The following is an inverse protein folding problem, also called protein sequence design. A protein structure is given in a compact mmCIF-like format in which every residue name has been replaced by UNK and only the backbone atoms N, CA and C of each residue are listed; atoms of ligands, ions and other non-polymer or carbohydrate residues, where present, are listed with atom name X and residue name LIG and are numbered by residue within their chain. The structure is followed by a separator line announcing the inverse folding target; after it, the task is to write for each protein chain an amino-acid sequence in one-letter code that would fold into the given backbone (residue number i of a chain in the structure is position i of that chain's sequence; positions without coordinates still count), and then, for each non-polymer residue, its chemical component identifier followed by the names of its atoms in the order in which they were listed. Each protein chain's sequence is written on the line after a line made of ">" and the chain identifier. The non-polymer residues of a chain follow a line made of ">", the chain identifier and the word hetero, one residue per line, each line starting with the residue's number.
data_IF_670481925473
#
_entry.id   IF_670481925473
#
_cell.length_a   1.000
_cell.length_b   1.000
_cell.length_c   1.000
_cell.angle_alpha   90.00
_cell.angle_beta   90.00
_cell.angle_gamma   90.00
#
_symmetry.space_group_name_H-M   'P 1'
#
loop_
_entity.id
_entity.type
_entity.pdbx_description
1 polymer ?
#
# COMPACT_ATOMS: atom_id res chain seq x y z
N UNK A 1 -21.64 -13.58 -38.37
CA UNK A 1 -21.15 -14.95 -37.82
C UNK A 1 -19.37 -14.73 -37.35
N UNK A 2 -19.45 -14.71 -36.28
CA UNK A 2 -18.00 -15.10 -35.25
C UNK A 2 -17.77 -13.77 -35.25
N UNK A 3 -17.03 -13.40 -34.29
CA UNK A 3 -16.44 -13.94 -32.73
C UNK A 3 -16.17 -12.79 -31.64
N UNK A 4 -16.59 -13.94 -30.48
CA UNK A 4 -16.56 -13.32 -29.68
C UNK A 4 -15.24 -13.54 -28.16
N UNK A 5 -14.35 -12.52 -28.28
CA UNK A 5 -13.53 -13.26 -27.18
C UNK A 5 -13.55 -12.16 -25.54
N UNK A 6 -13.21 -13.03 -24.59
CA UNK A 6 -12.86 -12.98 -23.28
C UNK A 6 -12.24 -12.16 -22.89
N UNK A 7 -12.38 -11.52 -21.74
CA UNK A 7 -10.97 -11.59 -20.68
C UNK A 7 -10.09 -10.51 -20.59
N UNK A 8 -10.38 -9.25 -20.67
CA UNK A 8 -9.50 -8.24 -19.47
C UNK A 8 -9.46 -8.50 -18.25
N UNK A 9 -8.11 -8.75 -17.88
CA UNK A 9 -8.10 -9.48 -16.27
C UNK A 9 -8.07 -7.98 -15.49
N UNK A 10 -8.64 -7.51 -14.75
CA UNK A 10 -8.04 -5.91 -14.17
C UNK A 10 -6.62 -6.51 -13.60
N UNK A 11 -5.70 -5.13 -13.52
CA UNK A 11 -4.47 -4.76 -13.48
C UNK A 11 -4.29 -3.43 -13.39
N UNK A 12 -4.99 -2.75 -13.07
CA UNK A 12 -4.29 -1.01 -12.31
C UNK A 12 -4.92 -1.05 -11.07
N UNK A 13 -4.42 -1.76 -9.90
CA UNK A 13 -4.61 -1.31 -8.57
C UNK A 13 -3.31 -0.50 -7.71
N UNK A 14 -1.95 -0.87 -8.50
CA UNK A 14 -0.70 -0.90 -7.22
C UNK A 14 0.07 0.19 -7.46
N UNK A 15 0.43 0.74 -8.84
CA UNK A 15 1.30 1.89 -8.76
C UNK A 15 1.89 3.14 -8.13
N UNK A 16 0.60 3.36 -6.98
CA UNK A 16 0.48 4.40 -6.76
C UNK A 16 1.43 4.72 -4.98
N UNK A 17 2.24 3.39 -4.80
CA UNK A 17 2.92 3.88 -3.04
C UNK A 17 4.45 4.08 -3.22
N UNK A 18 5.29 4.36 -3.91
CA UNK A 18 6.21 4.70 -3.52
C UNK A 18 6.64 5.64 -4.81
N UNK A 19 6.05 6.99 -4.58
CA UNK A 19 6.82 8.10 -5.83
C UNK A 19 6.89 9.06 -4.58
N UNK A 20 8.16 9.30 -3.96
CA UNK A 20 9.05 10.27 -3.76
C UNK A 20 8.40 11.61 -3.24
N UNK A 21 8.89 12.86 -2.34
CA UNK A 21 8.42 13.74 -2.02
C UNK A 21 8.06 15.29 -2.63
N UNK A 22 8.25 14.84 -3.57
CA UNK A 22 8.07 16.05 -5.36
C UNK A 22 6.13 15.02 -5.18
N UNK A 23 5.80 14.35 -5.06
CA UNK A 23 4.39 14.18 -5.36
C UNK A 23 3.44 14.80 -4.32
N UNK A 24 4.10 15.54 -3.07
CA UNK A 24 3.25 16.60 -2.15
C UNK A 24 3.16 17.96 -2.53
N UNK A 25 4.13 18.55 -3.85
CA UNK A 25 3.69 19.78 -4.71
C UNK A 25 3.29 19.70 -6.12
N UNK A 26 3.02 18.57 -7.14
CA UNK A 26 2.60 18.74 -7.98
C UNK A 26 1.13 17.84 -7.69
N UNK A 27 0.29 18.54 -8.50
CA UNK A 27 -1.54 18.15 -8.52
C UNK A 27 -1.18 16.54 -8.56
N UNK A 28 -2.08 16.17 -7.27
CA UNK A 28 -1.69 14.36 -7.63
C UNK A 28 -2.27 13.68 -8.78
N UNK A 29 -1.40 13.74 -9.82
CA UNK A 29 -1.12 12.81 -10.95
C UNK A 29 -2.54 11.48 -10.86
N UNK A 30 -3.52 11.58 -11.15
CA UNK A 30 -4.91 10.24 -11.13
C UNK A 30 -5.05 9.77 -9.06
N UNK A 31 -5.75 10.53 -8.78
CA UNK A 31 -6.55 9.52 -7.95
C UNK A 31 -7.46 8.51 -8.43
N UNK A 32 -6.64 7.83 -8.55
CA UNK A 32 -7.83 6.61 -9.32
C UNK A 32 -7.85 5.58 -8.12
N UNK A 33 -9.45 6.08 -8.18
CA UNK A 33 -10.19 6.10 -6.00
C UNK A 33 -9.97 3.89 -7.06
N UNK A 34 -9.42 3.54 -5.65
CA UNK A 34 -9.25 2.02 -5.76
C UNK A 34 -10.56 1.21 -4.91
N UNK A 35 -11.95 0.64 -5.45
CA UNK A 35 -12.66 -0.23 -4.69
C UNK A 35 -11.75 -0.62 -3.28
N UNK A 36 -12.72 0.21 -2.10
CA UNK A 36 -12.25 -0.67 -1.12
C UNK A 36 -13.07 -1.30 -0.26
N UNK A 37 -14.56 -1.67 -0.70
CA UNK A 37 -15.26 -2.18 -0.56
C UNK A 37 -14.87 -3.79 -0.03
N UNK A 38 -13.88 -4.86 -0.80
CA UNK A 38 -13.49 -5.64 -0.21
C UNK A 38 -12.61 -5.22 1.15
N UNK A 39 -12.05 -4.79 1.63
CA UNK A 39 -11.20 -4.14 2.67
C UNK A 39 -12.02 -3.48 3.82
N UNK A 40 -12.80 -3.04 4.01
CA UNK A 40 -13.62 -2.35 5.03
C UNK A 40 -14.29 -3.29 5.57
N UNK A 41 -14.17 -2.27 7.02
CA UNK A 41 -15.13 -3.92 8.22
C UNK A 41 -14.74 -4.97 8.42
N UNK A 42 -13.50 -5.45 8.06
CA UNK A 42 -12.81 -6.06 8.02
C UNK A 42 -11.30 -6.64 8.82
N UNK A 43 -10.59 -7.44 9.43
CA UNK A 43 -9.58 -7.87 9.62
C UNK A 43 -8.73 -7.92 7.95
N UNK A 44 -7.64 -7.32 7.94
CA UNK A 44 -6.53 -7.32 6.71
C UNK A 44 -5.92 -7.78 6.83
N UNK A 45 -4.53 -8.22 6.36
CA UNK A 45 -3.10 -8.87 6.41
C UNK A 45 -2.69 -8.05 5.50
N UNK A 46 -1.28 -7.00 5.47
CA UNK A 46 -0.66 -6.29 4.63
C UNK A 46 0.48 -6.87 5.15
N UNK A 47 1.08 -7.03 3.63
CA UNK A 47 2.50 -7.97 3.75
C UNK A 47 3.35 -6.60 2.48
N UNK A 48 4.43 -6.09 3.28
CA UNK A 48 5.35 -5.55 2.64
C UNK A 48 6.88 -5.97 1.76
N UNK A 49 7.12 -6.01 1.59
CA UNK A 49 8.94 -6.51 1.19
C UNK A 49 9.48 -5.18 0.43
N UNK A 50 10.71 -4.80 0.81
CA UNK A 50 11.72 -3.96 0.33
C UNK A 50 12.93 -4.16 -0.10
N UNK A 51 13.24 -3.68 -0.89
CA UNK A 51 14.63 -4.06 -1.02
C UNK A 51 15.52 -2.84 -1.39
N UNK A 52 16.18 -2.26 -0.49
CA UNK A 52 16.57 -0.62 -0.14
C UNK A 52 17.92 -0.81 -0.76
N UNK A 53 18.04 0.64 -1.08
CA UNK A 53 18.69 1.40 -2.24
C UNK A 53 18.54 2.32 -3.29
N UNK A 54 19.41 2.80 -3.87
CA UNK A 54 18.92 4.19 -5.25
C UNK A 54 18.53 3.65 -6.11
N UNK A 55 18.23 2.13 -6.47
CA UNK A 55 17.27 1.65 -7.10
C UNK A 55 16.79 0.08 -6.61
N UNK A 56 16.25 0.32 -5.64
CA UNK A 56 16.13 -0.51 -4.73
C UNK A 56 14.26 -1.24 -5.66
N UNK A 57 13.97 -2.29 -5.08
CA UNK A 57 12.14 -2.70 -4.97
C UNK A 57 11.43 -2.51 -3.95
N UNK A 58 10.33 -2.87 -4.23
CA UNK A 58 8.95 -2.82 -3.35
C UNK A 58 7.85 -3.47 -3.53
N UNK A 59 7.45 -4.61 -3.11
CA UNK A 59 6.26 -5.46 -3.67
C UNK A 59 5.57 -5.69 -2.57
N UNK A 60 3.84 -5.93 -2.44
CA UNK A 60 2.81 -5.73 -1.62
C UNK A 60 2.20 -6.22 -2.05
N UNK A 61 1.34 -7.36 -1.10
CA UNK A 61 0.28 -8.01 -0.70
C UNK A 61 -0.62 -7.37 0.18
N UNK A 62 -2.09 -7.49 -0.06
CA UNK A 62 -3.23 -6.86 0.57
C UNK A 62 -4.14 -8.37 0.39
N UNK A 63 -4.42 -9.08 1.51
CA UNK A 63 -5.75 -9.80 1.72
C UNK A 63 -6.86 -9.35 3.06
N UNK A 64 -8.06 -9.99 2.01
CA UNK A 64 -9.41 -10.27 3.03
C UNK A 64 -8.99 -11.15 4.04
N UNK A 65 -8.82 -11.12 5.38
CA UNK A 65 -8.40 -11.62 6.17
C UNK A 65 -6.79 -11.64 7.25
N UNK A 66 -6.87 -12.79 8.25
CA UNK A 66 -5.35 -12.86 8.63
C UNK A 66 -4.96 -13.90 8.14
N UNK A 67 -3.41 -13.81 8.13
CA UNK A 67 -2.62 -15.08 7.33
C UNK A 67 -2.33 -15.06 5.99
N UNK A 68 -1.64 -16.28 5.75
CA UNK A 68 -0.96 -16.14 3.93
C UNK A 68 -2.18 -16.95 3.62
N UNK A 69 -3.30 -17.58 3.86
CA UNK A 69 -3.86 -18.19 3.41
C UNK A 69 -4.98 -17.34 2.88
N UNK A 70 -5.61 -16.13 3.71
CA UNK A 70 -6.87 -15.64 3.03
C UNK A 70 -6.47 -14.73 1.55
N UNK A 71 -7.64 -15.06 0.87
CA UNK A 71 -7.91 -14.18 -0.85
C UNK A 71 -7.18 -13.03 -0.61
N UNK A 72 -6.38 -12.86 -2.05
CA UNK A 72 -5.61 -11.79 -2.19
C UNK A 72 -6.73 -10.49 -2.79
N UNK A 73 -7.00 -9.79 -2.26
CA UNK A 73 -7.56 -8.09 -2.53
C UNK A 73 -6.92 -7.85 -3.43
N UNK A 74 -5.60 -7.23 -3.41
CA UNK A 74 -4.52 -6.35 -4.21
C UNK A 74 -3.33 -6.74 -4.11
N UNK A 75 -2.70 -6.96 -5.48
CA UNK A 75 -0.95 -7.35 -4.84
C UNK A 75 -0.35 -6.23 -6.36
N UNK A 76 0.72 -6.29 -5.90
CA UNK A 76 1.74 -5.34 -6.58
C UNK A 76 3.37 -5.28 -6.73
N UNK A 77 4.19 -4.85 -7.45
CA UNK A 77 5.39 -4.05 -7.22
C UNK A 77 6.10 -3.49 -7.98
N UNK A 78 7.40 -2.92 -7.81
CA UNK A 78 7.90 -1.75 -8.30
C UNK A 78 9.30 -1.90 -8.00
N UNK A 79 10.24 -1.41 -9.22
CA UNK A 79 11.59 -1.33 -9.24
C UNK A 79 11.63 0.01 -9.57
N UNK A 80 13.59 0.30 -9.40
CA UNK A 80 14.10 1.48 -9.38
C UNK A 80 13.71 1.92 -8.19
N UNK A 81 13.26 2.07 -7.22
CA UNK A 81 12.84 3.15 -6.16
C UNK A 81 13.89 3.67 -5.46
N UNK A 82 13.84 4.68 -5.26
CA UNK A 82 14.89 5.50 -4.51
C UNK A 82 14.23 4.72 -3.08
N UNK A 83 15.03 3.73 -2.21
CA UNK A 83 14.96 3.31 -0.51
C UNK A 83 16.05 3.80 -0.39
N UNK A 84 16.61 4.78 0.27
CA UNK A 84 17.82 5.25 0.56
C UNK A 84 17.87 4.52 2.39
N UNK A 85 19.25 3.92 2.03
CA UNK A 85 19.78 2.87 3.28
C UNK A 85 21.00 3.39 3.68
N UNK A 86 20.22 4.45 4.79
CA UNK A 86 21.25 5.51 5.38
C UNK A 86 22.66 4.53 6.67
N UNK A 87 22.93 3.39 6.39
CA UNK A 87 23.90 2.70 6.80
C UNK A 87 23.38 1.66 7.61
N UNK A 88 21.96 1.60 8.79
CA UNK A 88 21.76 1.04 9.63
C UNK A 88 20.04 0.79 9.69
N UNK A 89 18.98 1.39 8.62
CA UNK A 89 18.10 1.40 9.62
C UNK A 89 16.69 2.09 8.18
N UNK A 90 15.98 0.92 8.32
CA UNK A 90 14.44 0.73 7.60
C UNK A 90 13.74 0.65 9.06
N UNK A 91 13.31 1.83 9.51
CA UNK A 91 12.62 1.56 10.23
C UNK A 91 10.49 1.94 10.47
N UNK A 92 10.08 0.71 10.06
CA UNK A 92 8.76 0.89 9.84
C UNK A 92 7.84 0.98 10.96
N UNK A 93 7.03 2.35 10.64
CA UNK A 93 6.25 2.75 11.44
C UNK A 93 4.64 2.68 10.93
N UNK A 94 4.10 1.89 11.68
CA UNK A 94 3.03 1.92 11.73
C UNK A 94 1.76 2.18 12.64
N UNK A 95 0.37 3.25 12.37
CA UNK A 95 -0.04 3.72 13.48
C UNK A 95 -1.26 4.68 12.20
N UNK A 96 -1.63 6.34 13.34
CA UNK A 96 -2.87 6.77 12.61
C UNK A 96 -1.43 8.10 12.19
N UNK A 97 -1.30 8.11 11.52
CA UNK A 97 -0.51 9.80 11.41
C UNK A 97 -1.25 10.71 10.76
N UNK A 98 -2.08 11.42 11.18
CA UNK A 98 -3.09 12.61 11.33
C UNK A 98 -2.21 14.29 11.49
N UNK A 99 -2.37 15.01 10.58
CA UNK A 99 -1.87 16.70 10.53
C UNK A 99 -2.77 17.29 12.02
N UNK A 100 -2.08 17.96 12.34
CA UNK A 100 -3.01 19.03 13.11
C UNK A 100 -3.19 20.27 12.48
N UNK A 101 -3.31 20.41 11.06
CA UNK A 101 -3.47 21.52 10.20
C UNK A 101 -4.87 20.92 9.43
N UNK A 102 -4.81 19.49 9.82
CA UNK A 102 -6.12 18.97 9.13
C UNK A 102 -6.93 19.82 9.68
N UNK A 103 -8.92 20.07 8.75
CA UNK A 103 -9.60 20.47 9.12
C UNK A 103 -10.70 19.97 10.66
N UNK A 104 -10.96 20.78 11.52
CA UNK A 104 -10.82 20.07 12.93
C UNK A 104 -12.41 19.26 12.44
N UNK A 105 -13.31 18.85 11.41
CA UNK A 105 -13.54 18.04 11.22
C UNK A 105 -13.19 16.74 11.08
N UNK A 106 -12.18 16.45 11.12
CA UNK A 106 -11.31 15.54 10.38
C UNK A 106 -10.58 14.90 11.85
N UNK A 107 -10.47 15.93 12.74
CA UNK A 107 -9.68 14.65 13.73
C UNK A 107 -11.21 14.29 15.12
N UNK A 108 -11.38 13.10 14.32
CA UNK A 108 -12.38 12.15 15.39
C UNK A 108 -11.31 11.15 16.04
N UNK A 109 -12.38 10.96 17.40
CA UNK A 109 -11.72 10.14 17.96
C UNK A 109 -11.27 8.60 17.03
N UNK A 110 -10.58 8.21 16.72
CA UNK A 110 -10.20 7.25 15.79
C UNK A 110 -8.94 6.23 16.23
N UNK A 111 -9.35 4.64 16.44
CA UNK A 111 -8.78 3.90 16.45
C UNK A 111 -8.13 2.57 15.82
N UNK A 112 -7.04 2.25 16.02
CA UNK A 112 -6.63 1.46 14.86
C UNK A 112 -5.81 0.37 15.95
N UNK A 113 -6.53 -1.20 15.44
CA UNK A 113 -6.18 -2.45 15.99
C UNK A 113 -5.11 -3.08 15.12
N UNK A 114 -4.04 -3.72 15.46
CA UNK A 114 -2.90 -4.22 14.89
C UNK A 114 -3.29 -6.04 16.01
N UNK A 115 -2.56 -6.58 14.82
CA UNK A 115 -2.30 -8.08 15.52
C UNK A 115 -1.36 -8.51 14.62
N UNK A 116 -0.38 -9.67 15.04
CA UNK A 116 0.55 -10.32 14.04
C UNK A 116 1.40 -9.56 13.60
N UNK A 117 1.94 -8.06 14.16
CA UNK A 117 3.02 -7.36 13.92
C UNK A 117 4.29 -7.50 13.95
N UNK A 118 5.18 -7.86 12.54
CA UNK A 118 5.99 -8.54 12.68
C UNK A 118 7.01 -7.61 11.60
N UNK A 119 8.53 -7.75 11.65
CA UNK A 119 9.28 -6.75 10.96
C UNK A 119 10.84 -7.59 10.72
N UNK A 120 11.22 -8.45 9.98
CA UNK A 120 12.14 -9.35 9.80
C UNK A 120 12.77 -8.83 8.44
N UNK A 121 14.30 -9.11 8.40
CA UNK A 121 15.15 -9.59 7.39
C UNK A 121 14.64 -10.76 6.62
N UNK A 122 14.56 -10.91 5.31
CA UNK A 122 13.99 -12.06 4.90
C UNK A 122 15.51 -12.66 4.26
#
# INVERSE_FOLDING_TARGET
>A
MVDARPGRRALHGVEALARDDRAARAGAAGQEATDLAPLRNKWITIEWTFTPGSKGKASCVIRTGTGSGAPVAAQGSMSGVDLPDQGDYVRPKWGIYRSVESASSDILDTYLLFRNYTASRK
#
